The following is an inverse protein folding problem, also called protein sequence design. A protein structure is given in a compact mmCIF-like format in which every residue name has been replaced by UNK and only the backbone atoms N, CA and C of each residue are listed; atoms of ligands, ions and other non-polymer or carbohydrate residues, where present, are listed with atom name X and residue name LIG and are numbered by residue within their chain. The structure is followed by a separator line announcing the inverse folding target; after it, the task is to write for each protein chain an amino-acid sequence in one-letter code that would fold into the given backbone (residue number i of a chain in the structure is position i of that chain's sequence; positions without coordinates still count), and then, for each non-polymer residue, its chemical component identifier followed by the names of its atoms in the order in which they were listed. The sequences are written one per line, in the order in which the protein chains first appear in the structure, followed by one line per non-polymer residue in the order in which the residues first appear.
data_IF_161427755058
#
_entry.id   IF_161427755058
#
_cell.length_a   1.000
_cell.length_b   1.000
_cell.length_c   1.000
_cell.angle_alpha   90.00
_cell.angle_beta   90.00
_cell.angle_gamma   90.00
#
_symmetry.space_group_name_H-M   'P 1'
#
loop_
_entity.id
_entity.type
_entity.pdbx_description
1 polymer ?
#
# COMPACT_ATOMS: atom_id res chain seq x y z
N UNK A 1 6.51 2.48 -9.26
CA UNK A 1 8.03 2.95 -8.99
C UNK A 1 8.63 2.11 -7.45
N UNK A 2 9.94 1.11 -7.59
CA UNK A 2 9.77 0.05 -7.13
C UNK A 2 11.57 0.80 -6.22
N UNK A 3 11.86 0.16 -4.81
CA UNK A 3 12.48 0.81 -4.67
C UNK A 3 13.38 -0.71 -4.07
N UNK A 4 14.57 -0.54 -5.33
CA UNK A 4 14.93 -2.56 -4.59
C UNK A 4 15.74 -2.74 -3.59
N UNK A 5 15.24 -4.23 -3.13
CA UNK A 5 15.33 -4.82 -1.98
C UNK A 5 14.79 -3.87 -0.34
N UNK A 6 13.97 -3.12 -0.70
CA UNK A 6 13.00 -2.71 0.31
C UNK A 6 11.38 -2.97 -0.09
N UNK A 7 10.91 -3.61 1.53
CA UNK A 7 9.57 -3.51 1.20
C UNK A 7 8.70 -2.42 0.53
N UNK A 8 7.41 -2.59 0.34
CA UNK A 8 6.46 -1.75 -0.34
C UNK A 8 5.15 -2.05 0.10
N UNK A 9 4.34 -1.08 0.44
CA UNK A 9 2.24 -1.68 0.10
C UNK A 9 2.45 -1.58 -1.49
N UNK A 10 1.35 -2.48 -1.64
CA UNK A 10 0.99 -2.58 -3.16
C UNK A 10 0.50 -1.32 -3.67
N UNK A 11 0.56 -0.48 -5.07
CA UNK A 11 0.01 0.24 -5.34
C UNK A 11 0.59 0.56 -6.62
N UNK A 12 -0.05 1.63 -7.40
CA UNK A 12 0.69 2.59 -8.42
C UNK A 12 0.46 4.09 -8.57
N UNK A 13 0.57 3.94 -9.82
CA UNK A 13 0.68 5.69 -10.43
C UNK A 13 -0.68 5.90 -10.25
N UNK A 14 -0.89 7.34 -9.98
CA UNK A 14 -2.62 7.72 -10.51
C UNK A 14 -2.80 8.39 -12.11
N UNK A 15 -3.14 7.97 -13.00
CA UNK A 15 -3.56 8.24 -14.45
C UNK A 15 -4.67 9.21 -13.92
N UNK A 16 -4.44 10.76 -14.92
CA UNK A 16 -5.27 11.41 -15.44
C UNK A 16 -6.63 10.81 -15.45
N UNK A 17 -7.41 11.65 -14.64
CA UNK A 17 -8.83 11.78 -14.73
C UNK A 17 -9.44 10.17 -13.65
N UNK A 18 -8.13 10.23 -12.80
CA UNK A 18 -8.49 8.89 -11.80
C UNK A 18 -8.58 9.21 -10.28
N UNK A 19 -9.45 9.06 -9.45
CA UNK A 19 -8.84 9.09 -8.43
C UNK A 19 -8.14 8.22 -7.64
N UNK A 20 -7.91 8.71 -6.48
CA UNK A 20 -6.87 7.59 -5.58
C UNK A 20 -7.41 6.34 -5.30
N UNK A 21 -8.92 6.13 -5.04
CA UNK A 21 -9.09 4.95 -4.55
C UNK A 21 -9.21 4.17 -5.74
N UNK A 22 -9.84 5.03 -7.12
CA UNK A 22 -9.88 4.15 -8.28
C UNK A 22 -8.63 3.79 -8.46
N UNK A 23 -7.48 4.32 -8.81
CA UNK A 23 -5.79 4.03 -8.88
C UNK A 23 -5.56 2.68 -8.26
N UNK A 24 -6.16 2.64 -6.50
CA UNK A 24 -6.02 1.41 -5.54
C UNK A 24 -6.14 0.56 -6.38
N UNK A 25 -7.90 0.55 -6.96
CA UNK A 25 -8.11 -1.00 -7.23
C UNK A 25 -7.53 -1.43 -8.31
N UNK A 26 -7.81 -0.63 -9.15
CA UNK A 26 -6.67 -0.98 -10.78
C UNK A 26 -5.56 -1.64 -10.46
N UNK A 27 -4.78 -0.92 -9.94
CA UNK A 27 -3.04 -1.15 -9.44
C UNK A 27 -3.14 -2.35 -8.63
N UNK A 28 -3.80 -2.85 -7.39
CA UNK A 28 -3.86 -3.90 -7.37
C UNK A 28 -4.60 -5.40 -8.28
N UNK A 29 -5.34 -5.00 -8.79
CA UNK A 29 -6.20 -6.11 -9.36
C UNK A 29 -4.87 -6.22 -10.95
N UNK A 30 -4.58 -5.40 -11.25
CA UNK A 30 -3.32 -5.38 -12.42
C UNK A 30 -2.15 -6.18 -11.67
N UNK A 31 -1.47 -5.76 -10.66
CA UNK A 31 -0.48 -6.44 -10.48
C UNK A 31 -0.60 -7.93 -9.48
N UNK A 32 -1.97 -8.10 -8.94
CA UNK A 32 -1.78 -9.12 -7.71
C UNK A 32 -3.55 -10.33 -8.06
N UNK A 33 -3.87 -9.64 -9.24
CA UNK A 33 -5.32 -10.10 -9.73
C UNK A 33 -6.59 -10.51 -8.73
N UNK A 34 -6.45 -9.50 -7.93
CA UNK A 34 -7.72 -9.88 -6.86
C UNK A 34 -8.70 -8.07 -6.97
N UNK A 35 -9.29 -8.36 -6.33
CA UNK A 35 -10.36 -7.53 -5.93
C UNK A 35 -10.11 -6.76 -4.77
N UNK A 36 -10.38 -5.39 -4.44
CA UNK A 36 -10.28 -5.41 -2.84
C UNK A 36 -11.60 -4.22 -2.34
N UNK A 37 -11.92 -4.12 -1.77
CA UNK A 37 -12.99 -3.05 -0.91
C UNK A 37 -12.13 -2.07 -0.03
N UNK A 38 -12.45 -0.44 -0.96
CA UNK A 38 -11.65 0.73 0.39
C UNK A 38 -12.50 0.83 1.10
N UNK A 39 -12.02 0.54 2.46
CA UNK A 39 -12.47 0.64 3.77
C UNK A 39 -12.34 2.21 4.58
N UNK A 40 -11.30 2.67 4.47
CA UNK A 40 -11.36 3.65 5.31
C UNK A 40 -9.70 4.79 4.27
N UNK A 41 -9.68 5.74 4.16
CA UNK A 41 -8.45 6.83 4.06
C UNK A 41 -8.26 7.16 5.01
N UNK A 42 -6.42 6.68 4.68
CA UNK A 42 -5.62 7.20 6.08
C UNK A 42 -5.04 8.55 5.70
N UNK A 43 -4.56 9.67 6.06
CA UNK A 43 -3.44 10.86 5.35
C UNK A 43 -2.46 10.24 4.68
N UNK A 44 -2.79 11.40 3.43
CA UNK A 44 -1.41 11.23 2.84
C UNK A 44 -0.37 11.70 3.21
N UNK A 45 0.71 11.24 2.55
CA UNK A 45 2.30 11.11 3.35
C UNK A 45 3.15 11.73 2.06
N UNK A 46 4.06 12.46 2.18
CA UNK A 46 4.39 13.04 1.16
C UNK A 46 6.22 12.57 1.87
N UNK A 47 7.25 12.08 0.91
CA UNK A 47 8.29 11.75 0.67
C UNK A 47 9.69 12.31 -0.43
N UNK A 48 10.56 13.17 0.26
CA UNK A 48 11.42 13.51 -0.46
C UNK A 48 12.83 12.51 -1.18
N UNK A 49 12.86 11.88 -1.75
CA UNK A 49 13.82 11.30 -2.11
C UNK A 49 14.86 11.85 -3.12
N UNK A 50 16.42 11.80 -2.78
CA UNK A 50 17.25 12.60 -3.64
C UNK A 50 16.94 13.05 -5.06
N UNK A 51 16.65 12.38 -5.73
CA UNK A 51 15.91 13.05 -7.02
C UNK A 51 14.59 12.88 -7.55
N UNK A 52 13.62 12.84 -6.57
CA UNK A 52 12.39 12.73 -6.69
C UNK A 52 11.18 13.25 -5.11
N UNK A 53 10.38 13.31 -5.28
CA UNK A 53 9.16 13.73 -3.99
C UNK A 53 8.21 13.25 -5.05
N UNK A 54 7.46 12.46 -3.70
CA UNK A 54 6.15 11.02 -3.88
C UNK A 54 5.80 11.39 -2.87
N UNK A 55 4.11 11.18 -3.69
CA UNK A 55 3.00 11.61 -2.38
C UNK A 55 1.91 10.43 -2.76
N UNK A 56 1.96 9.53 -1.28
CA UNK A 56 0.93 8.20 -1.04
C UNK A 56 -0.25 8.71 -0.66
N UNK A 57 -1.06 7.93 -0.91
CA UNK A 57 -2.02 7.95 -0.61
C UNK A 57 -3.08 6.97 -0.30
N UNK A 58 -3.02 6.50 1.31
CA UNK A 58 -3.25 4.95 1.42
C UNK A 58 -4.30 5.00 2.03
N UNK A 59 -5.08 3.23 1.66
CA UNK A 59 -5.98 3.07 2.16
C UNK A 59 -6.42 1.35 3.12
N UNK A 60 -7.07 1.53 3.47
CA UNK A 60 -7.37 0.17 4.00
C UNK A 60 -8.33 -0.42 3.55
N UNK A 61 -7.87 -1.49 2.98
CA UNK A 61 -9.05 -2.82 2.29
C UNK A 61 -8.82 -3.69 2.67
N UNK A 62 -10.10 -4.44 2.20
CA UNK A 62 -10.35 -6.18 2.33
C UNK A 62 -10.39 -6.59 1.29
N UNK A 63 -9.76 -7.87 0.96
CA UNK A 63 -9.93 -8.74 -0.46
C UNK A 63 -11.60 -9.49 -0.19
N UNK A 64 -12.21 -8.69 -1.71
CA UNK A 64 -13.46 -8.85 -2.14
C UNK A 64 -13.07 -10.61 -2.76
N UNK A 65 -12.67 -10.58 -3.65
CA UNK A 65 -12.53 -11.67 -4.35
C UNK A 65 -11.26 -12.28 -5.30
N UNK A 66 -10.56 -13.13 -5.63
CA UNK A 66 -9.52 -13.60 -6.32
C UNK A 66 -8.59 -14.13 -5.24
N UNK A 67 -7.77 -14.79 -5.79
CA UNK A 67 -6.31 -15.31 -5.42
C UNK A 67 -5.08 -14.65 -5.91
N UNK A 68 -4.24 -14.30 -5.22
CA UNK A 68 -3.01 -13.39 -5.38
C UNK A 68 -2.07 -14.28 -6.42
N UNK A 69 -2.14 -13.59 -7.60
CA UNK A 69 -1.04 -14.08 -9.04
C UNK A 69 -0.45 -13.16 -8.93
N UNK A 70 1.23 -13.32 -8.71
CA UNK A 70 2.25 -12.38 -8.79
C UNK A 70 2.59 -12.18 -10.10
N UNK A 71 2.70 -10.90 -10.86
CA UNK A 71 2.79 -10.21 -11.99
C UNK A 71 4.00 -9.50 -12.37
N UNK A 72 3.85 -8.87 -11.27
CA UNK A 72 5.23 -7.85 -11.25
C UNK A 72 5.94 -7.39 -10.20
N UNK A 73 5.44 -8.52 -8.90
CA UNK A 73 6.48 -8.28 -7.48
C UNK A 73 7.51 -9.63 -7.55
N UNK A 74 8.63 -9.25 -7.00
CA UNK A 74 9.34 -10.43 -6.69
C UNK A 74 8.58 -11.34 -5.70
N UNK A 75 8.01 -10.79 -4.53
CA UNK A 75 7.25 -11.63 -3.87
C UNK A 75 6.17 -10.50 -3.07
N UNK A 76 5.24 -11.37 -2.37
CA UNK A 76 4.24 -11.03 -1.60
C UNK A 76 4.09 -11.69 -0.24
N UNK A 77 4.13 -10.80 0.78
CA UNK A 77 3.91 -11.71 2.03
C UNK A 77 2.91 -10.97 2.94
N UNK A 78 2.12 -12.30 3.56
CA UNK A 78 0.86 -11.64 4.69
C UNK A 78 1.17 -11.91 6.12
N UNK A 79 1.35 -10.38 6.68
CA UNK A 79 1.75 -10.56 8.33
C UNK A 79 0.76 -10.01 9.17
N UNK A 80 1.01 -10.44 10.65
CA UNK A 80 -0.05 -9.75 11.28
C UNK A 80 0.46 -8.65 11.90
N UNK A 81 -0.30 -7.92 11.94
CA UNK A 81 0.07 -6.36 12.06
C UNK A 81 1.45 -5.69 12.90
N UNK A 82 1.57 -6.88 13.84
CA UNK A 82 2.51 -7.06 15.27
C UNK A 82 4.22 -6.72 14.77
N UNK A 83 4.04 -7.58 13.29
CA UNK A 83 5.38 -8.31 13.16
C UNK A 83 5.73 -7.12 11.81
N UNK A 84 4.56 -6.41 10.63
CA UNK A 84 5.01 -5.42 10.02
C UNK A 84 6.38 -4.29 10.10
N UNK A 85 6.49 -4.25 11.43
CA UNK A 85 7.51 -3.49 11.65
C UNK A 85 8.84 -3.84 11.48
N UNK A 86 8.97 -5.08 11.60
CA UNK A 86 10.30 -6.04 11.33
C UNK A 86 10.40 -6.05 9.93
N UNK A 87 9.95 -5.40 9.03
CA UNK A 87 10.25 -5.74 7.68
C UNK A 87 10.72 -3.88 7.34
N UNK A 88 11.91 -4.76 6.63
CA UNK A 88 12.86 -3.30 5.81
C UNK A 88 12.29 -2.43 4.55
N UNK A 89 11.67 -1.50 5.49
CA UNK A 89 10.65 -0.28 4.20
C UNK A 89 11.21 0.03 3.25
N UNK A 90 10.52 1.21 2.72
CA UNK A 90 11.11 1.77 1.67
C UNK A 90 11.27 3.11 2.59
N UNK A 91 11.56 3.82 2.43
CA UNK A 91 11.78 4.92 2.99
C UNK A 91 10.29 5.77 3.36
N UNK A 92 9.62 5.81 1.84
CA UNK A 92 8.15 6.80 2.11
C UNK A 92 7.16 5.70 2.03
N UNK A 93 7.30 4.39 2.59
CA UNK A 93 6.18 3.39 3.38
C UNK A 93 6.24 3.62 4.81
N UNK A 94 7.37 3.77 5.10
CA UNK A 94 7.31 4.09 6.74
C UNK A 94 6.10 5.04 7.73
N UNK A 95 5.66 5.86 7.14
CA UNK A 95 5.16 6.83 7.71
C UNK A 95 3.70 6.26 7.41
N UNK A 96 3.10 5.58 6.23
CA UNK A 96 2.05 4.79 5.75
C UNK A 96 2.18 3.98 6.62
N UNK A 97 2.98 2.92 6.71
CA UNK A 97 3.04 1.81 8.35
C UNK A 97 2.65 2.37 9.57
N UNK A 98 3.39 3.59 9.66
CA UNK A 98 2.71 4.05 10.99
C UNK A 98 1.06 4.36 11.52
N UNK A 99 0.85 5.27 10.48
CA UNK A 99 -0.51 5.36 10.45
C UNK A 99 -1.18 4.34 10.12
N UNK A 100 -1.19 3.11 9.78
CA UNK A 100 -2.33 1.80 9.58
C UNK A 100 -1.98 1.44 11.13
N UNK A 101 -0.61 1.33 11.54
CA UNK A 101 -0.71 0.74 13.26
C UNK A 101 -1.35 1.76 14.09
N UNK A 102 -1.01 2.93 13.97
CA UNK A 102 -2.11 3.64 15.01
C UNK A 102 -3.59 3.78 14.73
N UNK A 103 -4.55 3.56 13.51
CA UNK A 103 -5.51 3.77 13.49
C UNK A 103 -6.02 2.01 13.56
N UNK A 104 -5.27 0.78 13.23
CA UNK A 104 -5.84 -0.60 13.73
C UNK A 104 -5.37 -0.63 15.60
N UNK A 105 -4.61 0.39 15.82
CA UNK A 105 -5.04 0.40 17.47
C UNK A 105 -5.68 0.97 18.03
N UNK A 106 -6.62 2.08 17.14
CA UNK A 106 -7.90 2.48 17.52
C UNK A 106 -8.84 1.95 17.52
N UNK A 107 -8.85 0.79 16.55
CA UNK A 107 -10.26 0.03 16.27
C UNK A 107 -10.70 -1.23 16.93
N UNK A 108 -9.35 -1.82 18.08
CA UNK A 108 -9.30 -2.28 18.96
C UNK A 108 -10.23 -1.96 19.99
N UNK A 109 -11.28 -2.61 20.62
CA UNK A 109 -11.80 -2.83 21.82
C UNK A 109 -11.12 -2.49 23.15
#
# INVERSE_FOLDING_TARGET
MAMPLKWEFPGGKIKPGETPEHCLCREIAEELAIKVAVHHALAEKTHAYPEFTITLYPFVCTIISGTIILREHAAVIWLPREELASLDWADADRPVLEAYLQFAGQETP
#
